data_IF_905662357773
#
_entry.id   IF_905662357773
#
_cell.length_a   1.000
_cell.length_b   1.000
_cell.length_c   1.000
_cell.angle_alpha   90.00
_cell.angle_beta   90.00
_cell.angle_gamma   90.00
#
_symmetry.space_group_name_H-M   'P 1'
#
loop_
_entity.id
_entity.type
_entity.pdbx_description
1 polymer ?
#
# COMPACT_ATOMS: atom_id res chain seq x y z
N UNK A 1 -5.38 20.62 3.54
CA UNK A 1 -6.06 20.19 2.16
C UNK A 1 -5.75 18.87 2.18
N UNK A 2 -6.55 17.70 1.98
CA UNK A 2 -6.33 16.29 1.97
C UNK A 2 -5.59 15.81 0.94
N UNK A 3 -5.15 14.93 1.01
CA UNK A 3 -4.48 13.80 0.10
C UNK A 3 -6.23 13.67 -1.06
N UNK A 4 -5.78 13.36 -2.65
CA UNK A 4 -6.95 13.29 -3.22
C UNK A 4 -7.27 11.97 -3.25
N UNK A 5 -8.54 11.75 -3.29
CA UNK A 5 -9.31 10.40 -3.09
C UNK A 5 -8.88 9.31 -3.54
N UNK A 6 -8.89 9.83 -5.39
CA UNK A 6 -8.58 8.88 -5.98
C UNK A 6 -6.89 8.12 -6.13
N UNK A 7 -6.53 8.92 -5.50
CA UNK A 7 -4.74 8.36 -5.05
C UNK A 7 -4.73 7.77 -3.86
N UNK A 8 -6.01 7.97 -2.60
CA UNK A 8 -5.90 7.15 -1.82
C UNK A 8 -6.41 5.47 -2.24
N UNK A 9 -7.45 5.83 -2.84
CA UNK A 9 -8.17 4.47 -3.37
C UNK A 9 -6.96 3.89 -4.12
N UNK A 10 -6.47 4.30 -4.55
CA UNK A 10 -5.46 2.99 -5.09
C UNK A 10 -4.31 2.73 -4.62
N UNK A 11 -3.83 3.18 -3.60
CA UNK A 11 -2.92 3.00 -2.39
C UNK A 11 -3.53 1.19 -1.49
N UNK A 12 -4.86 1.91 -1.65
CA UNK A 12 -5.69 1.25 -0.41
C UNK A 12 -5.97 -0.28 -1.28
N UNK A 13 -6.15 -0.60 -2.49
CA UNK A 13 -5.71 -1.67 -3.09
C UNK A 13 -4.60 -2.13 -3.81
N UNK A 14 -3.40 -1.46 -3.20
CA UNK A 14 -2.56 -2.29 -3.88
C UNK A 14 -2.10 -3.39 -2.36
N UNK A 15 -1.29 -4.38 -3.22
CA UNK A 15 -1.41 -5.59 -2.72
C UNK A 15 -0.12 -6.01 -1.88
N UNK A 16 0.84 -5.22 -2.11
CA UNK A 16 1.79 -5.29 -0.96
C UNK A 16 1.56 -4.79 0.65
N UNK A 17 2.13 -5.96 1.29
CA UNK A 17 1.32 -6.03 2.70
C UNK A 17 2.56 -5.10 3.48
N UNK A 18 3.66 -4.54 3.31
CA UNK A 18 4.42 -3.33 3.90
C UNK A 18 3.39 -2.12 4.36
N UNK A 19 3.07 -1.41 2.67
CA UNK A 19 2.47 -0.11 2.39
C UNK A 19 3.62 0.13 2.80
N UNK A 20 4.55 0.29 2.62
CA UNK A 20 5.91 1.53 2.39
C UNK A 20 6.11 1.93 1.11
N UNK A 21 6.22 3.39 0.94
CA UNK A 21 6.72 4.33 0.18
C UNK A 21 7.70 4.77 -0.03
N UNK A 22 8.33 4.79 -1.16
CA UNK A 22 9.77 6.20 -1.42
C UNK A 22 9.37 7.37 -2.08
N UNK A 23 9.98 8.21 -2.43
CA UNK A 23 9.74 9.63 -3.22
C UNK A 23 10.45 8.72 -5.09
N UNK A 24 9.98 9.05 -5.79
CA UNK A 24 10.38 8.42 -7.29
C UNK A 24 10.77 10.23 -7.57
N UNK A 25 11.49 9.58 -8.96
CA UNK A 25 11.35 10.69 -9.51
C UNK A 25 10.63 12.27 -10.00
N UNK A 26 10.34 12.83 -9.83
CA UNK A 26 9.32 14.10 -10.75
C UNK A 26 9.81 13.75 -11.96
N UNK A 27 8.25 14.06 -12.38
CA UNK A 27 8.39 14.07 -13.81
C UNK A 27 6.99 14.81 -14.59
N UNK A 28 7.13 15.23 -15.83
CA UNK A 28 6.46 16.34 -16.28
C UNK A 28 5.54 15.97 -16.92
N UNK A 29 4.33 15.78 -16.95
CA UNK A 29 3.03 15.00 -18.03
C UNK A 29 2.35 15.87 -18.43
N UNK A 30 2.15 15.51 -20.18
CA UNK A 30 0.93 16.42 -21.12
C UNK A 30 -0.16 15.73 -20.67
N UNK A 31 -1.32 16.49 -19.80
CA UNK A 31 -2.73 16.40 -19.94
C UNK A 31 -3.46 16.88 -20.88
N UNK A 32 -3.19 17.77 -21.12
CA UNK A 32 -3.65 18.36 -22.46
C UNK A 32 -2.85 19.14 -23.54
N UNK A 33 -2.86 18.64 -25.03
CA UNK A 33 -1.75 18.98 -25.49
C UNK A 33 -2.03 20.57 -25.97
N UNK A 34 -2.92 21.50 -25.52
CA UNK A 34 -3.26 22.08 -25.61
C UNK A 34 -2.86 23.40 -24.51
N UNK A 35 -2.43 22.44 -23.25
CA UNK A 35 -1.57 23.31 -21.62
C UNK A 35 0.00 23.15 -21.55
N UNK A 36 0.33 23.65 -21.00
CA UNK A 36 1.49 23.71 -20.51
C UNK A 36 1.86 22.08 -20.00
N UNK A 37 2.84 21.50 -19.71
CA UNK A 37 3.18 20.41 -19.19
C UNK A 37 2.88 20.65 -17.69
N UNK A 38 2.87 19.35 -16.85
CA UNK A 38 2.57 19.66 -15.20
C UNK A 38 3.07 18.86 -14.81
N UNK A 39 3.67 19.19 -13.62
CA UNK A 39 4.69 17.97 -12.72
C UNK A 39 3.40 17.61 -11.86
N UNK A 40 4.29 16.24 -11.75
CA UNK A 40 3.40 14.82 -11.16
C UNK A 40 4.46 14.64 -9.80
N UNK A 41 3.94 15.18 -9.09
CA UNK A 41 4.91 13.93 -7.75
C UNK A 41 4.39 12.80 -7.78
N UNK A 42 5.09 11.93 -7.98
CA UNK A 42 4.92 10.03 -7.92
C UNK A 42 5.82 10.03 -6.26
N UNK A 43 5.77 8.40 -6.35
CA UNK A 43 6.14 7.57 -4.85
C UNK A 43 6.49 6.17 -5.88
N UNK A 44 7.51 5.31 -4.99
CA UNK A 44 7.09 3.83 -5.78
C UNK A 44 7.04 3.44 -4.37
N UNK A 45 6.30 2.22 -4.23
CA UNK A 45 6.32 0.96 -3.23
C UNK A 45 7.60 0.26 -3.12
N UNK A 46 7.94 0.37 -1.89
CA UNK A 46 9.31 -0.34 -1.62
C UNK A 46 9.75 -1.42 -1.65
N UNK A 47 7.71 -2.46 -1.71
CA UNK A 47 8.26 -3.62 -1.93
C UNK A 47 8.10 -4.35 -3.18
N UNK A 48 7.01 -3.94 -3.78
CA UNK A 48 7.39 -4.35 -5.34
C UNK A 48 8.33 -3.30 -6.12
N UNK A 49 8.72 -2.58 -6.15
CA UNK A 49 9.29 -1.34 -6.75
C UNK A 49 8.27 -1.28 -8.37
N UNK A 50 7.31 -1.91 -8.62
CA UNK A 50 6.37 -1.40 -10.00
C UNK A 50 5.56 -1.01 -9.90
N UNK A 51 4.97 -0.49 -8.72
CA UNK A 51 3.96 0.37 -8.17
C UNK A 51 4.55 1.86 -7.60
N UNK A 52 3.93 2.78 -9.04
CA UNK A 52 4.22 4.39 -9.03
C UNK A 52 3.15 4.97 -9.21
N UNK A 53 1.99 5.42 -7.51
CA UNK A 53 1.57 6.16 -7.25
C UNK A 53 1.54 7.66 -7.94
N UNK A 54 1.08 8.68 -8.50
CA UNK A 54 1.18 9.79 -7.91
C UNK A 54 0.40 10.69 -8.47
N UNK A 55 0.65 12.03 -8.13
CA UNK A 55 -0.83 13.15 -8.45
C UNK A 55 -0.09 14.11 -8.71
N UNK A 56 -0.79 14.99 -9.98
CA UNK A 56 -0.57 16.34 -9.77
C UNK A 56 -0.49 17.24 -9.25
N UNK A 57 1.08 18.21 -9.23
CA UNK A 57 1.19 19.13 -8.42
C UNK A 57 0.10 20.00 -7.75
N UNK A 58 -0.87 20.26 -8.63
CA UNK A 58 -1.77 21.28 -8.29
C UNK A 58 -2.72 20.44 -7.30
N UNK A 59 -2.71 18.93 -7.39
CA UNK A 59 -4.00 18.60 -6.63
C UNK A 59 -3.46 18.34 -5.31
N UNK A 60 -2.11 18.44 -4.97
CA UNK A 60 -1.50 17.87 -3.52
C UNK A 60 -1.63 19.24 -2.70
N UNK A 61 -1.20 19.08 -1.65
CA UNK A 61 -0.95 20.31 -0.96
C UNK A 61 0.04 21.41 -1.24
N UNK A 62 0.11 22.48 -1.12
CA UNK A 62 1.00 23.25 -1.60
C UNK A 62 2.58 23.06 -0.73
N UNK A 63 3.35 23.25 -1.65
CA UNK A 63 4.86 22.05 -1.13
C UNK A 63 5.16 20.89 -0.76
N UNK A 64 4.15 19.92 -0.94
CA UNK A 64 4.35 18.57 -1.08
C UNK A 64 4.96 18.30 -2.03
N UNK A 65 6.09 17.52 -0.98
CA UNK A 65 7.22 17.12 -1.80
C UNK A 65 7.14 15.19 -2.27
N UNK A 66 7.60 14.95 -2.91
CA UNK A 66 7.85 13.15 -3.12
C UNK A 66 7.89 12.22 -1.76
N UNK A 67 8.70 12.97 -1.16
CA UNK A 67 9.17 12.40 0.49
C UNK A 67 7.86 12.56 1.19
N UNK A 68 7.50 13.90 1.12
CA UNK A 68 6.51 14.26 2.01
C UNK A 68 5.07 13.07 1.85
N UNK A 69 4.75 13.01 0.63
CA UNK A 69 3.99 12.38 0.10
C UNK A 69 3.73 10.86 0.74
N UNK A 70 5.07 10.23 0.07
CA UNK A 70 5.32 8.75 0.55
C UNK A 70 5.71 8.39 1.69
N UNK A 71 5.57 9.38 2.67
CA UNK A 71 5.42 9.07 4.18
C UNK A 71 4.01 9.24 4.78
N UNK A 72 3.36 10.58 4.29
CA UNK A 72 1.60 10.75 4.24
C UNK A 72 1.36 9.30 3.65
N UNK A 73 1.37 8.34 2.56
CA UNK A 73 0.87 7.52 2.31
C UNK A 73 1.07 6.26 2.77
N UNK A 74 2.14 6.46 3.61
CA UNK A 74 3.02 4.62 4.35
C UNK A 74 2.32 5.00 5.20
N UNK A 75 1.58 6.90 5.89
CA UNK A 75 1.18 6.85 7.23
C UNK A 75 -0.09 6.38 7.26
N UNK A 76 -0.98 6.96 5.78
CA UNK A 76 -2.43 6.00 6.12
C UNK A 76 -2.30 4.64 5.99
N UNK A 77 -1.61 3.82 4.91
CA UNK A 77 -1.54 2.71 5.01
C UNK A 77 -1.24 1.70 5.88
N UNK A 78 -0.62 2.15 6.89
CA UNK A 78 -0.41 1.80 8.45
C UNK A 78 -1.19 1.93 9.41
N UNK A 79 -2.13 2.65 9.16
CA UNK A 79 -3.43 3.12 10.03
C UNK A 79 -4.56 2.30 9.36
N UNK A 80 -4.69 2.18 8.26
CA UNK A 80 -5.65 1.24 7.80
C UNK A 80 -5.20 0.06 7.82
N UNK A 81 -4.26 -0.53 7.72
CA UNK A 81 -4.00 -2.16 8.11
C UNK A 81 -3.69 -2.39 9.93
N UNK A 82 -3.96 -1.15 10.54
CA UNK A 82 -3.55 -1.23 12.00
C UNK A 82 -1.92 -1.85 12.54
N UNK A 83 -1.11 -1.39 11.70
CA UNK A 83 0.17 -1.65 11.89
C UNK A 83 0.39 -0.48 13.12
N UNK A 84 1.73 -1.30 13.81
CA UNK A 84 1.93 -0.23 15.03
C UNK A 84 3.45 0.65 14.06
N UNK A 85 4.07 -0.78 13.44
CA UNK A 85 5.19 0.14 12.49
C UNK A 85 5.51 -0.83 10.91
N UNK A 86 5.62 -0.33 10.08
CA UNK A 86 5.72 -0.89 8.66
C UNK A 86 7.21 -0.55 8.41
N UNK A 87 8.23 -1.24 7.80
CA UNK A 87 9.04 -1.03 7.37
C UNK A 87 9.13 -1.62 5.35
N UNK A 88 10.00 -1.40 4.99
CA UNK A 88 9.88 -2.14 3.39
C UNK A 88 11.28 -1.52 2.83
N UNK A 89 11.86 -2.23 1.70
CA UNK A 89 13.24 -2.08 0.71
C UNK A 89 14.09 -2.51 0.86
N UNK A 90 15.13 -2.25 0.03
CA UNK A 90 16.75 -2.47 0.50
C UNK A 90 17.01 -1.16 1.88
N UNK A 91 17.83 -1.96 2.82
CA UNK A 91 18.29 -1.55 3.78
C UNK A 91 19.97 -1.81 3.38
N UNK A 92 20.79 -0.39 3.70
CA UNK A 92 22.50 -0.30 3.25
C UNK A 92 22.99 -0.87 4.97
N UNK A 93 22.43 -0.48 6.07
CA UNK A 93 22.94 -0.93 7.59
C UNK A 93 23.28 -2.62 7.49
N UNK A 94 24.40 -2.96 8.37
CA UNK A 94 24.61 -4.63 8.43
C UNK A 94 25.06 -5.35 7.24
N UNK A 95 25.70 -4.79 5.83
CA UNK A 95 25.79 -5.42 4.87
C UNK A 95 24.93 -4.92 3.56
N UNK A 96 23.87 -4.84 3.66
CA UNK A 96 22.68 -4.74 2.71
C UNK A 96 21.76 -5.61 2.55
N UNK A 97 20.62 -5.23 3.06
CA UNK A 97 19.47 -6.46 2.70
C UNK A 97 18.02 -6.34 2.60
N UNK A 98 17.39 -7.29 1.83
CA UNK A 98 16.25 -6.25 1.35
C UNK A 98 14.95 -6.72 2.41
N UNK A 99 14.28 -6.32 3.14
CA UNK A 99 13.27 -6.57 4.11
C UNK A 99 11.59 -5.76 3.80
N UNK A 100 10.76 -6.85 3.69
CA UNK A 100 9.62 -6.01 3.75
C UNK A 100 9.11 -6.56 5.55
N UNK A 101 8.52 -5.98 6.30
CA UNK A 101 8.17 -5.53 7.68
C UNK A 101 7.06 -5.42 8.35
N UNK A 102 6.04 -6.00 8.52
CA UNK A 102 4.99 -4.48 9.36
C UNK A 102 4.56 -5.73 10.81
N UNK A 103 4.49 -4.89 12.10
CA UNK A 103 4.44 -5.35 13.22
C UNK A 103 3.06 -4.58 13.66
N UNK A 104 2.26 -5.69 14.25
CA UNK A 104 1.03 -5.81 14.69
C UNK A 104 1.30 -4.44 16.44
N UNK A 105 2.24 -5.37 16.39
CA UNK A 105 2.36 -5.10 18.01
C UNK A 105 2.55 -6.86 18.87
N UNK A 106 2.50 -7.15 20.08
CA UNK A 106 2.46 -7.80 21.09
C UNK A 106 3.68 -9.46 20.63
N UNK A 107 4.19 -8.75 19.68
CA UNK A 107 5.01 -9.98 19.02
C UNK A 107 4.82 -10.41 18.03
N UNK A 108 4.21 -9.97 16.86
CA UNK A 108 3.12 -10.56 15.99
C UNK A 108 3.35 -9.42 15.01
N UNK A 109 4.12 -10.42 13.83
CA UNK A 109 5.27 -9.74 12.57
C UNK A 109 4.63 -10.22 11.23
N UNK A 110 4.61 -9.71 10.22
CA UNK A 110 4.61 -9.87 8.66
C UNK A 110 5.92 -10.07 7.78
N UNK A 111 6.46 -10.74 7.64
CA UNK A 111 7.98 -10.65 7.22
C UNK A 111 7.91 -11.42 5.69
N UNK A 112 9.01 -10.55 5.18
CA UNK A 112 9.43 -11.18 3.49
C UNK A 112 10.95 -10.90 3.60
N UNK A 113 11.68 -11.71 2.93
CA UNK A 113 13.12 -11.02 3.10
C UNK A 113 13.29 -12.16 1.72
N UNK A 114 12.06 -12.94 0.94
CA UNK A 114 12.74 -13.57 -0.32
C UNK A 114 13.60 -12.61 -1.82
N UNK A 115 13.54 -11.31 -1.62
CA UNK A 115 14.28 -11.12 -2.58
C UNK A 115 16.30 -10.87 -1.86
N UNK A 116 16.59 -11.33 -1.24
CA UNK A 116 17.45 -11.69 -0.38
C UNK A 116 18.47 -12.92 -1.53
N UNK A 117 19.62 -13.12 -1.95
CA UNK A 117 20.08 -14.13 -2.86
C UNK A 117 20.73 -15.13 -1.49
N UNK A 118 20.79 -14.79 -0.09
CA UNK A 118 21.07 -15.61 0.50
C UNK A 118 20.30 -16.74 1.42
N UNK A 119 20.63 -17.77 1.83
CA UNK A 119 20.23 -19.01 2.18
C UNK A 119 19.49 -18.56 3.74
N UNK A 120 19.64 -17.19 4.30
CA UNK A 120 18.79 -16.57 5.46
C UNK A 120 17.78 -17.33 5.27
N UNK A 121 17.15 -17.51 6.73
CA UNK A 121 15.76 -17.44 6.66
C UNK A 121 14.98 -15.41 6.93
N UNK A 122 13.67 -15.60 6.72
CA UNK A 122 12.74 -14.51 6.95
C UNK A 122 13.30 -13.97 8.60
N UNK A 123 13.22 -14.83 9.28
CA UNK A 123 13.73 -14.45 10.83
C UNK A 123 14.77 -13.86 11.06
N UNK A 124 16.11 -14.63 10.58
CA UNK A 124 16.98 -14.52 10.37
C UNK A 124 17.43 -12.87 10.11
N UNK A 125 16.75 -12.65 8.88
CA UNK A 125 17.10 -10.81 8.06
C UNK A 125 16.24 -9.70 8.74
N UNK A 126 14.74 -10.39 9.56
CA UNK A 126 14.47 -9.47 10.92
C UNK A 126 15.51 -9.51 11.84
N UNK A 127 15.66 -10.21 12.62
CA UNK A 127 16.60 -10.67 13.86
C UNK A 127 17.39 -9.32 13.73
N UNK A 128 18.40 -9.41 12.32
CA UNK A 128 19.64 -8.95 11.33
C UNK A 128 19.08 -6.90 11.54
N UNK A 129 17.87 -7.22 10.86
CA UNK A 129 17.22 -5.72 11.36
C UNK A 129 17.35 -4.84 12.60
N UNK A 130 17.18 -5.54 13.94
CA UNK A 130 17.38 -5.01 15.02
C UNK A 130 18.64 -5.22 15.16
N UNK A 131 19.37 -5.76 15.07
CA UNK A 131 20.78 -5.36 15.50
C UNK A 131 21.74 -5.08 15.09
N UNK A 132 21.15 -4.34 13.29
CA UNK A 132 21.73 -3.39 13.21
C UNK A 132 21.09 -1.92 13.17
N UNK A 133 20.04 -1.87 13.77
CA UNK A 133 19.41 -0.86 14.12
C UNK A 133 18.80 -0.02 12.88
N UNK A 134 17.96 -1.18 12.02
CA UNK A 134 17.37 -0.90 10.85
C UNK A 134 15.83 -0.39 11.46
N UNK A 135 15.86 -1.49 12.52
CA UNK A 135 14.22 -1.38 13.27
C UNK A 135 14.91 -1.33 14.88
N UNK A 136 13.92 -0.62 15.49
CA UNK A 136 13.86 -0.51 16.76
C UNK A 136 12.95 -1.52 17.10
N UNK A 137 13.45 -2.52 18.36
CA UNK A 137 12.88 -3.81 18.95
C UNK A 137 12.32 -3.03 20.04
N UNK A 138 11.28 -4.15 20.48
CA UNK A 138 10.68 -3.51 21.89
C UNK A 138 10.90 -4.47 23.10
N UNK A 139 11.59 -5.47 22.57
CA UNK A 139 12.19 -6.39 24.01
C UNK A 139 13.57 -6.53 23.67
N UNK A 140 14.87 -6.26 24.29
CA UNK A 140 15.99 -6.00 23.69
C UNK A 140 16.48 -8.05 22.86
N UNK A 141 15.35 -8.70 23.71
CA UNK A 141 15.48 -9.87 22.95
C UNK A 141 15.07 -10.42 21.55
N UNK A 142 14.78 -9.60 21.05
CA UNK A 142 14.53 -9.75 19.80
C UNK A 142 15.34 -10.01 18.33
N UNK A 143 16.47 -9.37 18.91
CA UNK A 143 17.97 -10.13 18.26
C UNK A 143 17.88 -11.90 17.87
N UNK A 144 17.37 -12.62 18.69
CA UNK A 144 17.37 -13.68 19.14
C UNK A 144 16.93 -14.63 18.15
N UNK A 145 16.96 -15.05 16.96
CA UNK A 145 15.79 -15.76 15.58
C UNK A 145 15.40 -17.19 16.33
N UNK A 146 16.19 -17.77 17.66
CA UNK A 146 15.69 -19.11 18.40
C UNK A 146 14.32 -18.62 19.42
N UNK A 147 14.55 -16.96 19.32
CA UNK A 147 12.68 -16.66 20.36
C UNK A 147 11.72 -16.77 19.33
N UNK A 148 11.59 -17.48 18.11
CA UNK A 148 10.48 -16.62 17.20
C UNK A 148 10.12 -18.07 16.60
N UNK A 149 9.01 -18.10 16.28
CA UNK A 149 8.30 -19.21 15.24
C UNK A 149 7.61 -18.57 13.69
N UNK A 150 7.76 -19.03 13.03
CA UNK A 150 7.55 -18.50 11.78
C UNK A 150 6.35 -19.62 10.92
N UNK A 151 5.62 -19.18 10.31
CA UNK A 151 4.76 -19.82 9.11
C UNK A 151 4.41 -19.08 7.90
N UNK A 152 4.95 -20.09 7.05
CA UNK A 152 4.62 -19.12 5.74
C UNK A 152 4.01 -19.32 5.08
N UNK A 153 2.62 -18.30 4.50
CA UNK A 153 1.69 -18.08 3.84
C UNK A 153 1.87 -16.78 2.92
N UNK A 154 0.65 -16.77 2.08
CA UNK A 154 0.57 -16.15 0.83
C UNK A 154 -1.07 -15.17 1.42
N UNK A 155 -0.89 -13.89 1.03
CA UNK A 155 -1.52 -12.69 1.72
C UNK A 155 -2.10 -11.98 0.84
N UNK A 156 -3.54 -11.69 0.71
CA UNK A 156 -4.01 -10.72 -0.58
C UNK A 156 -4.48 -9.65 0.62
N UNK A 157 -3.91 -8.12 0.06
CA UNK A 157 -3.98 -7.31 0.61
C UNK A 157 -4.55 -6.04 -0.14
N UNK A 158 -5.03 -6.51 -1.33
CA UNK A 158 -6.63 -6.16 -1.73
C UNK A 158 -7.33 -4.97 -1.19
N UNK A 159 -7.56 -5.80 0.42
CA UNK A 159 -8.74 -4.89 1.07
C UNK A 159 -7.75 -5.73 2.42
N UNK A 160 -7.76 -4.34 3.48
CA UNK A 160 -7.56 -4.45 4.97
C UNK A 160 -7.99 -5.33 5.35
N UNK A 161 -6.90 -6.75 6.49
CA UNK A 161 -7.71 -7.84 6.82
C UNK A 161 -7.48 -6.90 8.23
N UNK A 162 -8.72 -6.79 8.90
CA UNK A 162 -9.18 -6.11 10.28
C UNK A 162 -9.06 -6.85 11.26
N UNK A 163 -9.08 -6.14 12.67
CA UNK A 163 -9.40 -6.92 13.81
C UNK A 163 -8.44 -8.11 14.70
N UNK A 164 -6.93 -7.99 13.70
CA UNK A 164 -5.76 -9.00 14.56
C UNK A 164 -5.09 -8.27 15.53
N UNK A 165 -5.13 -9.70 16.17
CA UNK A 165 -4.32 -9.29 17.39
C UNK A 165 -3.57 -11.05 18.00
N UNK A 166 -3.77 -11.82 16.95
CA UNK A 166 -2.75 -13.01 17.38
C UNK A 166 -2.98 -13.69 16.06
N UNK A 167 -1.64 -14.48 15.76
CA UNK A 167 -1.46 -15.17 14.85
C UNK A 167 -2.57 -16.04 14.36
N UNK A 168 -3.64 -16.60 14.93
CA UNK A 168 -4.65 -17.27 14.35
C UNK A 168 -5.82 -16.63 13.78
N UNK A 169 -5.92 -15.07 14.09
CA UNK A 169 -6.80 -14.39 12.94
C UNK A 169 -6.37 -14.10 11.69
N UNK A 170 -5.13 -13.99 11.66
CA UNK A 170 -4.86 -14.24 10.24
C UNK A 170 -4.55 -15.91 9.91
N UNK A 171 -4.89 -16.61 10.19
CA UNK A 171 -4.78 -17.84 9.79
C UNK A 171 -6.23 -17.98 9.55
N UNK A 172 -6.85 -17.74 10.28
CA UNK A 172 -8.53 -17.74 9.83
C UNK A 172 -9.10 -17.09 8.68
N UNK A 173 -8.26 -16.03 8.38
CA UNK A 173 -8.69 -14.80 7.62
C UNK A 173 -8.96 -15.69 6.18
N UNK A 174 -9.94 -15.17 5.49
CA UNK A 174 -10.63 -15.74 4.22
C UNK A 174 -9.22 -15.24 2.91
N UNK A 175 -8.29 -14.29 3.77
CA UNK A 175 -7.83 -13.35 2.82
C UNK A 175 -5.83 -13.81 2.63
N UNK A 176 -6.15 -15.53 3.45
CA UNK A 176 -4.91 -15.85 3.67
C UNK A 176 -4.85 -17.23 2.52
N UNK A 177 -3.88 -18.01 1.91
CA UNK A 177 -3.67 -19.50 1.60
C UNK A 177 -2.38 -19.62 2.09
N UNK A 178 -2.46 -20.69 1.94
CA UNK A 178 -1.35 -21.67 2.69
C UNK A 178 -0.29 -21.73 1.20
N UNK A 179 -0.78 -21.90 -0.24
CA UNK A 179 -0.13 -22.10 -1.13
C UNK A 179 0.29 -21.13 -2.24
N UNK A 180 0.75 -20.87 -3.06
CA UNK A 180 1.21 -19.79 -3.91
C UNK A 180 -0.59 -19.65 -4.52
N UNK A 181 -0.99 -18.52 -4.89
CA UNK A 181 -2.50 -18.05 -5.50
C UNK A 181 -1.68 -16.85 -6.09
N UNK A 182 -2.54 -16.46 -7.37
CA UNK A 182 -2.75 -15.12 -8.10
C UNK A 182 -3.23 -14.19 -7.16
N UNK A 183 -2.40 -12.85 -6.68
CA UNK A 183 -3.15 -12.05 -6.36
C UNK A 183 -2.38 -12.06 -4.87
N UNK A 184 -1.81 -13.45 -4.65
CA UNK A 184 -1.86 -13.37 -3.08
C UNK A 184 0.11 -13.15 -2.67
N UNK A 185 0.40 -12.42 -2.04
CA UNK A 185 2.01 -12.55 -1.74
C UNK A 185 2.22 -13.04 -1.35
N UNK A 186 3.90 -14.02 -1.15
CA UNK A 186 4.19 -14.20 -0.02
C UNK A 186 4.73 -13.44 1.27
N UNK A 187 4.40 -14.12 2.56
CA UNK A 187 4.60 -13.56 3.57
C UNK A 187 4.86 -14.51 4.74
N UNK A 188 5.98 -14.45 5.48
CA UNK A 188 5.88 -15.52 6.96
C UNK A 188 5.26 -14.29 7.88
N UNK A 189 4.28 -15.32 8.80
CA UNK A 189 3.72 -14.88 9.55
C UNK A 189 4.86 -15.56 11.21
N UNK A 190 4.99 -14.39 11.77
CA UNK A 190 5.98 -14.51 12.92
C UNK A 190 5.68 -13.96 14.17
N UNK A 191 5.93 -15.29 15.11
CA UNK A 191 5.54 -14.60 16.35
C UNK A 191 6.98 -14.69 17.37
N UNK A 192 7.02 -13.76 18.15
CA UNK A 192 8.46 -13.53 18.98
C UNK A 192 7.67 -14.24 20.40
N UNK A 193 8.02 -15.58 21.11
CA UNK A 193 7.18 -16.36 21.65
C UNK A 193 7.38 -15.70 23.36
N UNK A 194 8.36 -14.82 23.45
CA UNK A 194 8.35 -14.19 24.98
C UNK A 194 7.69 -12.97 24.85
N UNK A 195 7.09 -12.14 23.90
CA UNK A 195 6.35 -11.19 24.18
C UNK A 195 4.36 -12.07 24.02
N UNK A 196 4.53 -13.09 23.17
CA UNK A 196 3.35 -13.87 23.13
C UNK A 196 2.89 -14.47 24.32
N UNK A 197 3.84 -15.09 25.04
CA UNK A 197 3.78 -15.95 26.60
C UNK A 197 3.23 -14.51 27.56
N UNK A 198 4.12 -13.83 27.56
CA UNK A 198 3.39 -12.53 28.07
C UNK A 198 2.26 -12.17 28.44
N UNK A 199 1.45 -11.91 27.34
CA UNK A 199 -0.29 -12.10 27.28
C UNK A 199 -0.86 -12.95 27.56
N UNK A 200 -0.57 -13.75 27.07
CA UNK A 200 -1.32 -15.35 27.80
C UNK A 200 -1.52 -15.37 29.29
N UNK A 201 0.00 -14.88 30.27
CA UNK A 201 -0.16 -14.48 31.74
C UNK A 201 -0.64 -13.41 32.46
N UNK A 202 -1.01 -12.76 31.52
CA UNK A 202 -1.47 -11.10 32.06
C UNK A 202 -2.68 -11.67 32.83
N UNK A 203 -2.80 -11.45 34.00
CA UNK A 203 -4.01 -11.17 34.89
C UNK A 203 -5.35 -10.43 34.40
N UNK A 204 -6.36 -10.95 33.54
CA UNK A 204 -7.62 -10.14 33.34
C UNK A 204 -8.54 -9.22 34.40
N UNK A 205 -7.51 -7.93 34.00
CA UNK A 205 -8.36 -7.33 35.70
C UNK A 205 -9.89 -6.40 34.69
N UNK A 206 -10.38 -7.30 35.28
CA UNK A 206 -12.23 -6.92 34.62
C UNK A 206 -12.67 -5.38 35.38
N UNK A 207 -12.06 -4.50 34.52
CA UNK A 207 -12.71 -3.19 35.35
C UNK A 207 -14.09 -3.00 34.86
N UNK A 208 -15.33 -2.87 35.57
CA UNK A 208 -16.32 -2.82 35.42
C UNK A 208 -17.04 -1.56 34.47
N UNK A 209 -17.46 -1.63 33.52
CA UNK A 209 -17.71 0.04 32.61
C UNK A 209 -19.00 0.43 33.12
N UNK A 210 -18.29 1.91 33.18
CA UNK A 210 -20.00 2.95 34.03
C UNK A 210 -20.80 3.03 32.96
N UNK A 211 -22.11 2.55 32.45
CA UNK A 211 -23.32 2.70 31.98
C UNK A 211 -23.47 4.21 31.17
N UNK A 212 -23.54 4.39 30.00
CA UNK A 212 -24.35 5.39 29.23
C UNK A 212 -25.66 5.57 29.59
N UNK A 213 -26.26 6.89 29.61
CA UNK A 213 -27.55 7.36 28.86
C UNK A 213 -27.63 7.84 27.42
N UNK A 214 -29.03 7.39 27.85
CA UNK A 214 -29.84 7.22 26.14
C UNK A 214 -30.38 8.87 25.65
N UNK A 215 -29.82 8.47 23.67
CA UNK A 215 -30.22 9.71 23.42
C UNK A 215 -32.08 10.02 23.16
N UNK A 216 -32.57 11.03 22.92
CA UNK A 216 -33.81 11.12 22.34
C UNK A 216 -33.70 11.71 20.70
N UNK A 217 -34.48 10.62 20.27
CA UNK A 217 -34.94 11.63 18.38
C UNK A 217 -35.93 13.09 18.23
N UNK A 218 -35.59 13.66 17.32
CA UNK A 218 -36.46 14.53 16.52
C UNK A 218 -36.34 14.55 14.90
N UNK A 219 -37.70 14.54 14.50
CA UNK A 219 -37.74 14.37 12.72
C UNK A 219 -37.97 15.76 12.63
N UNK A 220 -37.63 15.84 10.69
CA UNK A 220 -38.40 16.32 9.70
C UNK A 220 -37.64 17.40 8.81
N UNK A 221 -37.97 16.75 7.53
CA UNK A 221 -38.33 17.08 6.35
C UNK A 221 -38.02 18.82 6.10
N UNK A 222 -38.42 18.76 4.27
CA UNK A 222 -37.26 19.53 3.04
C UNK A 222 -37.69 20.63 2.65
N UNK A 223 -37.28 21.63 1.80
CA UNK A 223 -37.88 21.54 0.67
C UNK A 223 -36.67 21.78 -0.93
N UNK A 224 -37.27 21.24 -2.14
CA UNK A 224 -37.33 20.91 -3.43
C UNK A 224 -36.75 22.73 -3.74
N UNK A 225 -35.75 23.05 -4.31
CA UNK A 225 -36.13 23.63 -5.87
C UNK A 225 -35.07 23.72 -6.98
N UNK A 226 -35.44 23.17 -8.21
CA UNK A 226 -34.61 22.88 -9.57
C UNK A 226 -34.93 24.16 -10.63
N UNK A 227 -34.90 24.07 -11.85
CA UNK A 227 -33.45 24.11 -12.08
C UNK A 227 -33.38 25.97 -13.63
N UNK A 228 -32.35 25.60 -14.12
CA UNK A 228 -32.11 25.88 -15.53
C UNK A 228 -30.42 25.56 -15.41
N UNK A 229 -30.11 25.17 -16.91
CA UNK A 229 -30.93 25.26 -18.57
C UNK A 229 -29.99 24.60 -19.29
N UNK A 230 -29.80 24.12 -20.36
CA UNK A 230 -29.34 23.63 -21.80
C UNK A 230 -27.91 24.43 -21.74
N UNK A 231 -26.93 23.85 -23.21
CA UNK A 231 -27.40 22.95 -24.18
C UNK A 231 -26.30 22.42 -24.54
N UNK A 232 -25.93 21.35 -25.77
CA UNK A 232 -25.23 20.32 -25.94
C UNK A 232 -23.77 20.78 -26.78
N UNK A 233 -23.27 19.06 -26.47
CA UNK A 233 -22.42 18.89 -27.80
C UNK A 233 -21.69 18.01 -27.96
N UNK A 234 -22.41 17.32 -29.32
CA UNK A 234 -21.61 16.00 -29.94
C UNK A 234 -20.95 15.15 -29.63
N UNK A 235 -21.60 13.84 -28.83
CA UNK A 235 -21.18 12.53 -28.46
C UNK A 235 -21.24 12.04 -30.53
N UNK A 236 -19.90 12.09 -30.91
CA UNK A 236 -19.43 10.99 -32.21
C UNK A 236 -18.37 9.81 -31.02
N UNK A 237 -18.84 8.84 -31.52
CA UNK A 237 -18.06 7.84 -31.12
C UNK A 237 -16.49 7.85 -31.25
N UNK A 238 -15.25 7.52 -30.93
CA UNK A 238 -14.07 7.91 -31.37
C UNK A 238 -14.40 6.46 -32.42
N UNK A 239 -13.96 7.15 -34.16
CA UNK A 239 -13.04 6.27 -35.03
C UNK A 239 -11.98 5.45 -34.71
N UNK A 240 -12.24 3.82 -34.80
CA UNK A 240 -10.96 3.34 -34.37
C UNK A 240 -10.29 3.50 -34.85
N UNK A 241 -8.57 3.57 -34.90
CA UNK A 241 -7.31 4.07 -35.10
C UNK A 241 -7.19 2.71 -36.04
N UNK A 242 -7.16 2.45 -37.46
CA UNK A 242 -6.47 1.52 -38.36
C UNK A 242 -5.27 1.75 -38.55
N UNK A 243 -4.01 0.67 -38.50
CA UNK A 243 -3.02 0.22 -38.78
C UNK A 243 -2.50 0.98 -40.06
N UNK A 244 -1.53 2.17 -40.00
CA UNK A 244 -1.18 2.61 -41.12
C UNK A 244 -1.97 3.99 -41.35
N UNK A 245 -3.14 4.25 -40.22
CA UNK A 245 -3.72 5.72 -40.45
C UNK A 245 -2.11 6.84 -40.09
N UNK A 246 -2.38 8.15 -40.35
CA UNK A 246 -1.67 9.22 -40.08
C UNK A 246 -2.08 10.07 -38.57
N UNK A 247 -1.75 10.11 -37.39
CA UNK A 247 -2.10 10.00 -36.59
C UNK A 247 -2.70 11.58 -36.95
N UNK A 248 -4.18 12.58 -36.16
CA UNK A 248 -4.70 13.82 -36.74
C UNK A 248 -3.84 14.67 -35.62
N UNK A 249 -3.29 14.08 -34.83
CA UNK A 249 -2.48 15.40 -33.64
C UNK A 249 -0.73 15.62 -33.96
N UNK A 250 -0.27 13.93 -33.98
CA UNK A 250 0.98 14.37 -34.32
C UNK A 250 1.89 13.98 -36.01
N UNK A 251 0.72 13.33 -36.83
CA UNK A 251 1.23 13.33 -38.00
C UNK A 251 2.07 12.24 -37.90
N UNK A 252 2.24 11.18 -37.45
CA UNK A 252 3.04 9.92 -36.94
C UNK A 252 1.90 8.83 -37.47
N UNK A 253 2.85 7.77 -38.13
CA UNK A 253 1.35 6.87 -38.53
C UNK A 253 1.00 5.73 -37.13
N UNK A 254 0.27 5.29 -37.22
CA UNK A 254 -0.67 4.06 -36.28
C UNK A 254 0.19 2.92 -36.42
N UNK A 255 0.76 2.67 -35.56
CA UNK A 255 1.67 1.28 -35.23
C UNK A 255 1.29 0.92 -34.33
N UNK A 256 0.86 -0.93 -34.52
CA UNK A 256 0.54 -2.06 -33.90
C UNK A 256 1.99 -1.91 -32.86
N UNK A 257 1.96 -1.77 -31.02
CA UNK A 257 2.78 -1.82 -30.09
C UNK A 257 2.88 -3.13 -29.20
N UNK A 258 4.00 -3.58 -28.42
CA UNK A 258 3.78 -4.59 -27.98
C UNK A 258 3.26 -3.93 -26.47
N UNK A 259 2.40 -5.08 -25.54
CA UNK A 259 2.67 -5.15 -24.49
C UNK A 259 3.01 -6.05 -23.78
N UNK A 260 2.99 -6.50 -22.46
CA UNK A 260 3.57 -7.48 -21.61
C UNK A 260 2.48 -8.58 -21.64
N UNK A 261 1.33 -8.16 -22.10
CA UNK A 261 -0.33 -9.41 -22.15
C UNK A 261 -0.73 -9.31 -23.71
N UNK A 262 -0.21 -8.48 -24.64
CA UNK A 262 -1.02 -8.33 -25.89
C UNK A 262 -0.03 -7.39 -26.42
N UNK A 263 -1.00 -6.53 -27.23
CA UNK A 263 -1.32 -5.35 -28.64
C UNK A 263 -2.07 -4.20 -28.28
N UNK A 264 -1.41 -3.06 -28.92
CA UNK A 264 -2.27 -2.38 -28.16
C UNK A 264 -1.76 -1.30 -30.45
N UNK A 265 -2.82 -0.48 -30.77
CA UNK A 265 -2.74 0.37 -32.01
C UNK A 265 -2.66 2.00 -30.95
N UNK A 266 -1.24 2.35 -31.36
CA UNK A 266 -0.81 3.89 -30.97
C UNK A 266 -0.09 4.25 -31.97
N UNK A 267 -0.12 6.06 -31.72
CA UNK A 267 0.84 6.86 -32.35
C UNK A 267 1.98 6.96 -31.56
N UNK A 268 3.05 7.71 -31.70
CA UNK A 268 4.17 7.86 -30.27
C UNK A 268 3.56 9.23 -29.41
N UNK A 269 2.24 9.97 -29.42
CA UNK A 269 2.05 10.56 -28.70
C UNK A 269 0.86 10.53 -27.46
#
# INVERSE_FOLDING_TARGET
MSLPAALLSAIERHGCFSGCYRSDSEVLTCIDPTRPLEPVVSVACTDCLTFHPGALASLLPLGMTGNALAAALTAHVRTLRSYRWAAGGYHTKGGGFWLSAAYYGDGLFLVDASRNRSTRTDVEVLADAFRHGVLQPEDPRMVDPSLYTSELSYLNMHAPITNIRTKQDLLASPQRSATPRQSFQRVSIVEFQPLVAALASAPSTSTPAPSAPSTPAILSVPPTLRPAGTAPRSSAPPRPLTVGQLCPRCGSEVQERPLFTGTYLACRC
#
